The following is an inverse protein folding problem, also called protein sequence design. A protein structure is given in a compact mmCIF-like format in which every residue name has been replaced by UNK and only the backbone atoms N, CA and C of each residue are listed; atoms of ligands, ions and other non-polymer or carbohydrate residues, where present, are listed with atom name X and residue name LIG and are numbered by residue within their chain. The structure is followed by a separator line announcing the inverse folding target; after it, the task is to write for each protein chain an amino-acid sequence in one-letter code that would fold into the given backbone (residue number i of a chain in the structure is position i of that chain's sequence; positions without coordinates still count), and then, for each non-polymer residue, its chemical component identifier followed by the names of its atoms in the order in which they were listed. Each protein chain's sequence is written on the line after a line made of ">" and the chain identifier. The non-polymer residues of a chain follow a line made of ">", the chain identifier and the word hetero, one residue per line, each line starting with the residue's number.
data_IF_236022159081
#
_entry.id   IF_236022159081
#
_cell.length_a   1.000
_cell.length_b   1.000
_cell.length_c   1.000
_cell.angle_alpha   90.00
_cell.angle_beta   90.00
_cell.angle_gamma   90.00
#
_symmetry.space_group_name_H-M   'P 1'
#
loop_
_entity.id
_entity.type
_entity.pdbx_description
1 polymer ?
#
# COMPACT_ATOMS: atom_id res chain seq x y z
N UNK A 1 -8.18 22.75 14.61
CA UNK A 1 -8.38 21.14 13.79
C UNK A 1 -7.32 21.45 12.84
N UNK A 2 -6.38 22.18 12.97
CA UNK A 2 -5.60 22.75 11.64
C UNK A 2 -4.36 22.47 11.50
N UNK A 3 -3.71 21.95 12.15
CA UNK A 3 -2.36 21.31 12.08
C UNK A 3 -1.77 19.89 11.60
N UNK A 4 -2.89 19.01 10.94
CA UNK A 4 -2.83 17.47 10.23
C UNK A 4 -2.47 18.49 8.59
N UNK A 5 -3.48 19.06 7.96
CA UNK A 5 -3.19 20.16 6.78
C UNK A 5 -2.10 20.24 6.30
N UNK A 6 -1.43 21.25 7.47
CA UNK A 6 -0.20 21.97 7.30
C UNK A 6 1.14 20.84 7.30
N UNK A 7 1.34 20.40 7.91
CA UNK A 7 2.08 18.87 7.74
C UNK A 7 2.77 17.79 6.25
N UNK A 8 1.13 17.55 5.63
CA UNK A 8 0.86 16.88 4.59
C UNK A 8 1.21 17.38 3.14
N UNK A 9 0.60 18.87 3.44
CA UNK A 9 1.48 20.33 2.43
C UNK A 9 2.72 20.33 2.28
N UNK A 10 3.74 20.17 3.39
CA UNK A 10 5.00 20.28 3.73
C UNK A 10 5.43 19.35 2.92
N UNK A 11 5.04 17.91 2.75
CA UNK A 11 5.89 17.03 2.08
C UNK A 11 5.72 16.80 0.87
N UNK A 12 4.49 17.44 -0.30
CA UNK A 12 4.65 17.53 -1.25
C UNK A 12 5.68 18.59 -2.09
N UNK A 13 5.22 19.99 -1.37
CA UNK A 13 6.16 20.97 -1.59
C UNK A 13 7.60 20.68 -1.72
N UNK A 14 8.25 20.22 -0.50
CA UNK A 14 9.61 19.75 -0.17
C UNK A 14 9.92 18.61 -1.60
N UNK A 15 9.10 17.48 -1.92
CA UNK A 15 9.44 16.81 -2.91
C UNK A 15 9.88 17.75 -4.38
N UNK A 16 8.34 18.56 -4.61
CA UNK A 16 8.37 19.30 -5.77
C UNK A 16 9.63 20.10 -6.13
N UNK A 17 9.74 21.05 -4.39
CA UNK A 17 11.24 21.77 -4.43
C UNK A 17 12.62 20.91 -4.70
N UNK A 18 12.88 19.43 -3.78
CA UNK A 18 13.39 19.24 -4.39
C UNK A 18 13.84 18.69 -5.85
N UNK A 19 12.34 18.16 -6.70
CA UNK A 19 12.55 17.91 -8.09
C UNK A 19 12.78 19.09 -8.98
N UNK A 20 12.58 20.62 -8.40
CA UNK A 20 13.08 21.86 -9.26
C UNK A 20 13.99 22.94 -8.41
N UNK A 21 14.72 22.21 -7.79
CA UNK A 21 15.78 22.60 -7.48
C UNK A 21 16.95 21.30 -8.48
N UNK A 22 16.94 20.31 -8.03
CA UNK A 22 17.59 19.53 -9.13
C UNK A 22 17.54 20.08 -11.20
N UNK A 23 15.73 20.63 -11.14
CA UNK A 23 16.09 21.01 -12.43
C UNK A 23 16.78 22.07 -12.43
N UNK A 24 16.64 23.64 -12.10
CA UNK A 24 17.27 24.71 -11.64
C UNK A 24 18.51 24.65 -12.55
N UNK A 25 19.11 23.74 -11.10
CA UNK A 25 20.74 23.41 -11.04
C UNK A 25 21.03 22.94 -12.56
N UNK A 26 20.47 21.86 -12.82
CA UNK A 26 21.15 21.15 -14.13
C UNK A 26 21.33 22.78 -15.20
N UNK A 27 19.97 23.82 -15.28
CA UNK A 27 20.30 25.16 -16.22
C UNK A 27 21.37 25.64 -15.82
N UNK A 28 21.58 25.88 -14.07
CA UNK A 28 22.78 26.55 -13.68
C UNK A 28 24.30 25.98 -14.02
N UNK A 29 24.23 25.09 -14.39
CA UNK A 29 25.85 24.01 -14.73
C UNK A 29 26.60 24.19 -13.49
N UNK A 30 26.29 23.63 -12.51
CA UNK A 30 26.72 23.30 -11.35
C UNK A 30 27.34 21.75 -10.88
N UNK A 31 28.30 21.20 -11.70
CA UNK A 31 28.11 20.16 -11.52
C UNK A 31 27.68 19.26 -10.55
N UNK A 32 26.98 18.32 -9.70
CA UNK A 32 27.19 17.76 -8.26
C UNK A 32 27.51 16.45 -8.49
N UNK A 33 28.55 16.17 -7.73
CA UNK A 33 29.15 14.54 -7.57
C UNK A 33 28.44 13.56 -8.18
N UNK A 34 28.09 13.04 -9.51
CA UNK A 34 27.62 11.73 -9.58
C UNK A 34 27.99 10.64 -8.67
N UNK A 35 27.15 10.64 -7.82
CA UNK A 35 27.31 9.18 -6.93
C UNK A 35 26.25 7.92 -7.45
N UNK A 36 27.22 6.48 -7.90
CA UNK A 36 26.09 5.61 -8.30
C UNK A 36 25.96 5.05 -6.85
N UNK A 37 24.75 4.34 -6.95
CA UNK A 37 24.09 3.56 -5.88
C UNK A 37 24.77 2.15 -5.77
N UNK A 38 25.54 1.64 -6.68
CA UNK A 38 26.44 0.54 -6.14
C UNK A 38 27.30 0.13 -5.24
N UNK A 39 26.66 -0.87 -4.82
CA UNK A 39 27.52 -1.22 -3.43
C UNK A 39 25.97 -0.64 -2.52
N UNK A 40 25.52 0.44 -2.38
CA UNK A 40 24.77 0.66 -1.41
C UNK A 40 23.70 -0.24 -0.87
N UNK A 41 23.56 -0.79 0.65
CA UNK A 41 22.49 -1.46 1.04
C UNK A 41 21.51 -0.42 2.23
N UNK A 42 20.12 -1.03 1.41
CA UNK A 42 18.98 -0.71 2.18
C UNK A 42 18.71 -1.01 3.22
N UNK A 43 18.75 -0.84 4.18
CA UNK A 43 18.11 -1.65 5.67
C UNK A 43 16.78 -1.98 5.81
N UNK A 44 16.85 -2.89 6.49
CA UNK A 44 15.50 -3.27 6.58
C UNK A 44 14.45 -2.45 7.25
N UNK A 45 13.22 -1.98 6.53
CA UNK A 45 12.01 -1.06 6.57
C UNK A 45 12.25 -0.95 8.36
N UNK A 46 12.12 -2.05 9.08
CA UNK A 46 11.57 -2.43 10.39
C UNK A 46 13.26 -2.07 11.43
N UNK A 47 14.21 -1.63 11.16
CA UNK A 47 14.83 -0.65 11.87
C UNK A 47 14.89 0.99 11.83
N UNK A 48 13.62 1.12 11.49
CA UNK A 48 13.44 2.70 11.11
C UNK A 48 12.33 2.59 12.25
N UNK A 49 11.75 3.62 12.89
CA UNK A 49 10.59 4.34 13.74
C UNK A 49 9.53 3.40 12.82
N UNK A 50 8.74 2.48 13.46
CA UNK A 50 7.29 2.07 12.94
C UNK A 50 6.63 2.73 12.84
N UNK A 51 6.57 4.02 14.05
CA UNK A 51 5.45 4.64 13.97
C UNK A 51 4.70 4.86 12.12
N UNK A 52 3.52 4.45 12.33
CA UNK A 52 2.42 5.28 11.23
C UNK A 52 2.52 3.97 10.29
N UNK A 53 3.53 2.82 9.96
CA UNK A 53 3.26 1.98 8.98
C UNK A 53 2.80 0.86 9.29
N UNK A 54 1.76 0.62 8.22
CA UNK A 54 0.55 -0.84 8.09
C UNK A 54 1.34 -2.48 8.69
N UNK A 55 1.14 -2.62 9.68
CA UNK A 55 1.43 -3.79 10.15
C UNK A 55 0.88 -5.03 10.61
N UNK A 56 0.98 -6.24 10.80
CA UNK A 56 0.66 -7.72 11.09
C UNK A 56 1.55 -7.82 11.47
N UNK A 57 0.92 -8.32 13.65
CA UNK A 57 1.39 -8.93 14.38
C UNK A 57 0.73 -10.59 14.26
N UNK A 58 1.73 -11.60 14.11
CA UNK A 58 0.76 -12.55 14.61
C UNK A 58 1.65 -13.45 15.77
N UNK A 59 0.46 -14.08 16.15
CA UNK A 59 0.87 -15.19 17.57
C UNK A 59 0.19 -16.22 17.49
N UNK A 60 0.37 -17.10 18.07
CA UNK A 60 -0.32 -18.49 17.87
C UNK A 60 -1.75 -18.37 18.01
N UNK A 61 -2.82 -18.83 17.13
CA UNK A 61 -3.93 -18.71 17.19
C UNK A 61 -4.90 -16.94 16.78
N UNK A 62 -3.63 -16.13 16.89
CA UNK A 62 -4.37 -14.79 16.83
C UNK A 62 -3.59 -14.07 15.70
N UNK A 63 -3.99 -12.80 15.13
CA UNK A 63 -3.16 -12.11 14.32
C UNK A 63 -3.92 -10.41 14.18
N UNK A 64 -3.07 -9.77 14.29
CA UNK A 64 -3.73 -7.98 15.12
C UNK A 64 -2.89 -7.21 13.89
N UNK A 65 -3.84 -6.74 12.71
CA UNK A 65 -3.46 -5.58 12.12
C UNK A 65 -3.01 -3.94 12.78
N UNK A 66 -2.35 -3.46 13.01
CA UNK A 66 -2.07 -2.36 13.33
C UNK A 66 -2.90 -1.33 13.10
N UNK A 67 -2.76 -0.04 13.83
CA UNK A 67 -3.88 0.77 13.99
C UNK A 67 -3.62 1.62 12.63
N UNK A 68 -2.06 1.49 11.93
CA UNK A 68 -2.00 2.15 10.33
C UNK A 68 -2.86 1.46 9.86
N UNK A 69 -2.80 -0.04 9.54
CA UNK A 69 -3.73 -0.20 8.11
C UNK A 69 -5.42 0.13 8.90
N UNK A 70 -6.12 0.12 9.87
CA UNK A 70 -7.10 0.25 9.75
C UNK A 70 -7.49 1.71 9.47
N UNK A 71 -6.45 2.86 9.82
CA UNK A 71 -6.43 4.39 9.21
C UNK A 71 -6.19 4.17 7.94
N UNK A 72 -6.23 3.70 6.94
CA UNK A 72 -5.75 3.31 5.72
C UNK A 72 -7.15 3.12 4.96
N UNK A 73 -7.80 1.72 5.62
CA UNK A 73 -8.83 1.60 4.77
C UNK A 73 -10.14 2.00 5.87
N UNK A 74 -10.18 3.27 6.91
CA UNK A 74 -10.93 3.76 7.31
C UNK A 74 -12.73 3.43 6.77
N UNK A 75 -13.55 3.10 7.67
CA UNK A 75 -15.24 2.61 6.88
C UNK A 75 -15.42 1.29 6.79
N UNK A 76 -13.86 0.39 6.86
CA UNK A 76 -13.88 -1.16 6.25
C UNK A 76 -14.25 -2.31 7.58
N UNK A 77 -15.03 -2.48 7.65
CA UNK A 77 -15.20 -3.57 9.11
C UNK A 77 -14.42 -4.71 8.67
N UNK A 78 -15.04 -5.42 7.36
CA UNK A 78 -14.57 -6.86 7.10
C UNK A 78 -13.67 -6.85 6.09
N UNK A 79 -12.48 -8.24 5.95
CA UNK A 79 -11.47 -8.01 5.26
C UNK A 79 -11.59 -9.71 4.73
N UNK A 80 -11.05 -10.24 4.09
CA UNK A 80 -10.65 -11.19 3.49
C UNK A 80 -8.89 -11.31 3.49
N UNK A 81 -8.45 -12.40 4.32
CA UNK A 81 -7.11 -12.42 4.41
C UNK A 81 -6.60 -13.83 3.76
N UNK A 82 -5.73 -13.79 2.52
CA UNK A 82 -5.93 -14.72 1.36
C UNK A 82 -4.35 -15.47 2.10
N UNK A 83 -3.54 -16.62 1.87
CA UNK A 83 -2.03 -16.54 1.81
C UNK A 83 -1.68 -17.44 0.50
N UNK A 84 -0.67 -16.91 0.47
CA UNK A 84 0.22 -17.60 -0.94
C UNK A 84 1.36 -18.49 -0.59
N UNK A 85 1.39 -19.94 -0.59
CA UNK A 85 2.87 -20.45 0.04
C UNK A 85 3.99 -20.32 -0.52
N UNK A 86 4.00 -20.29 -1.94
CA UNK A 86 5.35 -20.43 -2.57
C UNK A 86 5.96 -19.09 -2.69
N UNK A 87 4.99 -17.54 -2.44
CA UNK A 87 5.73 -16.53 -2.31
C UNK A 87 5.82 -15.80 -1.17
N UNK A 88 4.98 -17.14 -0.30
CA UNK A 88 4.76 -16.54 1.33
C UNK A 88 4.64 -15.30 1.70
N UNK A 89 3.32 -15.12 1.13
CA UNK A 89 3.30 -13.86 1.31
C UNK A 89 1.85 -14.09 1.94
N UNK A 90 0.72 -12.92 3.04
CA UNK A 90 -0.16 -12.75 3.43
C UNK A 90 -1.08 -11.75 2.36
N UNK A 91 -2.19 -11.61 1.55
CA UNK A 91 -2.56 -10.47 1.02
C UNK A 91 -3.75 -10.29 1.77
N UNK A 92 -4.49 -9.31 2.12
CA UNK A 92 -5.58 -8.39 3.07
C UNK A 92 -6.47 -7.56 1.75
N UNK A 93 -7.21 -8.61 1.75
CA UNK A 93 -8.36 -7.68 0.46
C UNK A 93 -9.69 -7.18 1.28
N UNK A 94 -10.11 -5.78 0.76
CA UNK A 94 -10.94 -5.22 1.77
C UNK A 94 -12.11 -5.61 1.00
N UNK A 95 -13.43 -6.11 1.90
CA UNK A 95 -14.73 -6.98 0.99
C UNK A 95 -15.88 -6.53 2.28
N UNK A 96 -17.07 -6.30 1.53
CA UNK A 96 -18.14 -6.19 2.68
C UNK A 96 -19.05 -7.35 3.18
N UNK A 97 -19.80 -7.23 3.89
CA UNK A 97 -19.64 -8.42 5.81
C UNK A 97 -20.61 -9.79 4.65
N UNK A 98 -20.72 -9.77 3.46
CA UNK A 98 -21.84 -10.63 2.28
C UNK A 98 -20.60 -11.85 1.94
N UNK A 99 -19.63 -11.61 1.75
CA UNK A 99 -18.53 -12.84 1.98
C UNK A 99 -18.55 -13.60 2.89
N UNK A 100 -18.72 -15.20 3.05
CA UNK A 100 -18.57 -15.91 3.44
C UNK A 100 -17.48 -16.21 4.12
N UNK A 101 -16.34 -15.85 3.96
CA UNK A 101 -14.82 -15.92 4.30
C UNK A 101 -14.56 -15.08 4.82
N UNK A 102 -15.18 -14.05 4.71
CA UNK A 102 -14.48 -12.13 5.74
C UNK A 102 -14.31 -12.49 7.39
N UNK A 103 -13.87 -11.99 8.02
CA UNK A 103 -13.19 -11.48 9.10
C UNK A 103 -13.11 -10.14 9.64
N UNK A 104 -13.97 -9.98 11.08
CA UNK A 104 -13.77 -8.79 11.46
C UNK A 104 -12.53 -8.56 11.60
N UNK A 105 -11.91 -7.55 11.00
CA UNK A 105 -10.54 -6.81 11.83
C UNK A 105 -10.57 -5.58 12.48
N UNK A 106 -12.03 -4.93 12.62
CA UNK A 106 -12.28 -3.28 13.04
C UNK A 106 -13.43 -3.33 13.73
N UNK A 107 -13.28 -2.50 14.50
CA UNK A 107 -14.66 -1.92 15.23
C UNK A 107 -14.58 -1.08 15.27
N UNK A 108 -16.22 -0.20 15.26
CA UNK A 108 -16.36 1.41 15.50
C UNK A 108 -16.57 1.24 17.31
N UNK A 109 -15.83 2.38 18.20
CA UNK A 109 -15.82 2.44 19.37
C UNK A 109 -16.02 3.90 19.47
N UNK A 110 -16.87 4.34 19.85
CA UNK A 110 -16.89 6.19 20.23
C UNK A 110 -16.48 6.46 18.92
N UNK A 111 -17.04 6.65 17.42
CA UNK A 111 -16.99 7.02 16.92
C UNK A 111 -15.50 7.02 16.04
N UNK A 112 -14.86 6.46 16.24
CA UNK A 112 -13.05 5.94 16.33
C UNK A 112 -13.14 4.53 15.79
N UNK A 113 -12.68 4.19 14.63
CA UNK A 113 -12.50 2.75 14.28
C UNK A 113 -10.96 1.81 15.13
N UNK A 114 -11.24 0.93 15.39
CA UNK A 114 -10.05 -0.06 16.41
C UNK A 114 -9.91 -0.86 15.82
N UNK A 115 -8.68 -1.25 16.10
CA UNK A 115 -8.32 -2.90 15.70
C UNK A 115 -8.95 -3.84 16.53
N UNK A 116 -9.71 -4.68 15.79
CA UNK A 116 -9.94 -6.15 16.36
C UNK A 116 -8.72 -7.11 16.13
N UNK A 117 -9.14 -8.31 17.12
CA UNK A 117 -7.96 -9.77 16.99
C UNK A 117 -8.82 -10.66 16.21
N UNK A 118 -7.92 -10.44 14.84
CA UNK A 118 -8.70 -11.86 14.47
C UNK A 118 -7.72 -13.48 14.85
N UNK A 119 -8.67 -14.19 15.64
CA UNK A 119 -8.76 -15.01 16.11
C UNK A 119 -9.33 -16.52 15.28
N UNK A 120 -7.77 -16.84 14.96
CA UNK A 120 -8.22 -18.18 14.00
C UNK A 120 -7.12 -19.14 14.09
N UNK A 121 -7.15 -20.26 14.93
CA UNK A 121 -6.20 -20.84 15.39
C UNK A 121 -5.46 -22.28 13.90
N UNK A 122 -6.38 -22.59 13.04
CA UNK A 122 -6.13 -23.30 11.60
C UNK A 122 -5.01 -22.83 10.50
N UNK A 123 -5.64 -21.46 10.39
CA UNK A 123 -5.19 -20.36 9.65
C UNK A 123 -3.79 -20.06 10.11
N UNK A 124 -3.81 -19.60 10.98
CA UNK A 124 -2.65 -19.24 11.62
C UNK A 124 -1.74 -20.32 11.85
N UNK A 125 -2.09 -20.99 12.16
CA UNK A 125 -1.20 -22.73 12.61
C UNK A 125 -0.41 -22.89 11.08
N UNK A 126 -1.30 -22.55 9.82
CA UNK A 126 -0.89 -22.95 8.80
C UNK A 126 0.25 -21.95 8.29
N UNK A 127 -0.14 -20.75 8.67
CA UNK A 127 1.35 -19.61 8.37
C UNK A 127 2.86 -20.27 9.15
N UNK A 128 2.41 -20.51 10.89
CA UNK A 128 3.55 -21.11 11.48
C UNK A 128 4.33 -22.50 10.72
N UNK A 129 3.49 -22.85 9.87
CA UNK A 129 4.09 -24.40 9.20
C UNK A 129 4.83 -24.43 8.15
N UNK A 130 4.25 -23.50 7.50
CA UNK A 130 4.57 -22.63 6.11
C UNK A 130 6.09 -21.92 6.61
N UNK A 131 5.84 -21.16 7.36
CA UNK A 131 7.45 -20.34 7.92
C UNK A 131 8.56 -21.27 8.95
N UNK A 132 7.80 -22.10 9.22
CA UNK A 132 8.55 -22.97 10.09
C UNK A 132 8.68 -22.20 11.51
N UNK A 133 7.86 -21.46 12.08
CA UNK A 133 7.88 -20.50 12.84
C UNK A 133 7.37 -21.24 14.33
N UNK A 134 8.58 -20.86 15.43
CA UNK A 134 8.79 -20.99 16.66
C UNK A 134 6.94 -19.81 17.53
N UNK A 135 5.86 -21.46 17.94
CA UNK A 135 4.74 -21.61 18.14
C UNK A 135 4.80 -20.02 19.20
N UNK A 136 5.77 -20.16 20.73
CA UNK A 136 5.72 -19.19 21.82
C UNK A 136 6.12 -17.96 21.35
N UNK A 137 6.58 -17.70 20.43
CA UNK A 137 6.91 -16.56 19.86
C UNK A 137 5.74 -15.85 18.99
N UNK A 138 5.74 -13.85 18.75
CA UNK A 138 5.43 -13.27 18.00
C UNK A 138 6.22 -12.41 16.83
N UNK A 139 5.15 -12.76 15.72
CA UNK A 139 6.11 -12.11 14.59
C UNK A 139 5.07 -11.05 14.29
N UNK A 140 5.88 -9.97 13.59
CA UNK A 140 5.60 -8.88 13.55
C UNK A 140 6.18 -8.38 12.16
N UNK A 141 5.64 -8.47 10.89
CA UNK A 141 5.27 -8.33 9.57
C UNK A 141 5.04 -6.73 8.76
N UNK A 142 6.10 -5.91 8.27
CA UNK A 142 5.28 -4.77 7.89
C UNK A 142 4.29 -4.70 6.30
N UNK A 143 3.44 -4.27 6.58
CA UNK A 143 2.49 -3.83 4.99
C UNK A 143 3.15 -3.36 4.09
N UNK A 144 2.88 -3.13 2.49
CA UNK A 144 2.83 -2.56 1.36
C UNK A 144 1.11 -2.08 1.20
N UNK A 145 0.52 -1.12 0.31
CA UNK A 145 -1.01 -1.25 -0.05
C UNK A 145 0.19 -1.39 -1.34
N UNK A 146 -1.09 -2.37 -2.13
CA UNK A 146 -0.52 -2.49 -3.73
C UNK A 146 -2.45 -2.57 -4.56
N UNK A 147 -1.88 -2.59 -5.78
CA UNK A 147 -3.29 -2.82 -6.53
C UNK A 147 -3.15 -4.87 -6.69
N UNK A 148 -4.90 -4.78 -7.27
CA UNK A 148 -5.01 -6.17 -7.15
C UNK A 148 -6.41 -5.89 -8.30
N UNK A 149 -6.80 -6.95 -9.37
CA UNK A 149 -7.79 -7.61 -9.56
C UNK A 149 -9.31 -7.13 -9.40
N UNK A 150 -9.31 -7.08 -7.79
CA UNK A 150 -10.66 -6.67 -6.85
C UNK A 150 -10.34 -5.18 -6.41
N UNK A 151 -9.35 -4.49 -7.20
CA UNK A 151 -8.79 -3.29 -6.52
C UNK A 151 -7.79 -3.19 -5.50
N UNK A 152 -8.13 -2.23 -4.51
CA UNK A 152 -6.35 -1.74 -3.57
C UNK A 152 -6.53 -3.47 -2.52
N UNK A 153 -5.26 -3.98 -2.11
CA UNK A 153 -5.34 -4.58 -1.51
C UNK A 153 -3.68 -4.05 -0.43
N UNK A 154 -3.83 -5.14 0.70
CA UNK A 154 -2.81 -4.78 1.34
C UNK A 154 -1.48 -6.18 1.47
N UNK A 155 -0.05 -6.10 1.22
CA UNK A 155 0.80 -7.41 0.98
C UNK A 155 1.37 -7.20 2.12
N UNK A 156 1.34 -8.74 2.77
CA UNK A 156 2.53 -8.47 3.90
C UNK A 156 3.85 -9.85 3.59
N UNK A 157 5.29 -9.74 3.68
CA UNK A 157 6.12 -10.62 2.98
C UNK A 157 6.37 -11.37 4.30
N UNK A 158 6.19 -12.16 4.44
CA UNK A 158 6.42 -13.28 5.91
C UNK A 158 7.54 -13.37 5.62
N UNK A 159 8.69 -13.40 4.48
CA UNK A 159 10.32 -13.83 4.94
C UNK A 159 10.29 -12.38 5.34
N UNK A 160 9.85 -11.35 5.45
CA UNK A 160 10.32 -9.69 6.34
C UNK A 160 10.23 -9.39 7.46
N UNK A 161 9.55 -11.25 8.37
CA UNK A 161 9.25 -10.80 9.96
C UNK A 161 10.14 -11.33 11.00
N UNK A 162 9.64 -9.70 11.82
CA UNK A 162 10.47 -10.12 12.44
C UNK A 162 9.85 -10.80 13.79
N UNK A 163 11.02 -11.30 14.40
CA UNK A 163 10.52 -12.48 15.79
C UNK A 163 10.65 -11.73 17.02
N UNK A 164 9.96 -11.97 18.08
CA UNK A 164 9.82 -10.70 19.20
C UNK A 164 9.67 -12.34 20.01
N UNK A 165 10.57 -12.63 21.30
CA UNK A 165 10.53 -13.20 22.55
C UNK A 165 9.82 -13.13 23.39
N UNK A 166 8.66 -14.61 23.72
CA UNK A 166 8.05 -14.59 24.60
C UNK A 166 8.16 -13.82 26.58
N UNK A 167 9.76 -14.33 26.57
CA UNK A 167 10.46 -13.75 27.61
C UNK A 167 11.62 -12.63 27.25
N UNK A 168 11.04 -11.28 28.31
CA UNK A 168 12.31 -10.29 27.97
C UNK A 168 13.69 -10.96 28.37
N UNK A 169 14.63 -10.59 28.00
CA UNK A 169 15.86 -11.44 29.03
C UNK A 169 16.14 -9.68 29.37
N UNK A 170 16.60 -10.54 30.93
CA UNK A 170 17.61 -9.97 31.37
C UNK A 170 19.03 -9.72 31.32
N UNK A 171 18.73 -8.03 31.45
CA UNK A 171 20.92 -8.11 30.97
C UNK A 171 21.14 -6.99 31.75
N UNK A 172 22.61 -6.83 32.31
CA UNK A 172 22.95 -5.57 33.19
C UNK A 172 23.67 -5.06 32.04
N UNK A 173 22.94 -3.12 32.50
CA UNK A 173 23.42 -2.16 31.44
C UNK A 173 25.40 -2.45 31.79
N UNK A 174 26.25 -2.29 30.81
CA UNK A 174 27.37 -2.28 31.15
C UNK A 174 27.80 -0.59 31.87
N UNK A 175 27.09 0.36 31.48
CA UNK A 175 27.18 1.67 31.43
C UNK A 175 26.47 1.77 33.20
N UNK A 176 25.44 1.42 33.52
CA UNK A 176 25.12 1.69 34.70
C UNK A 176 24.90 0.34 35.26
N UNK A 177 25.29 -0.67 35.48
CA UNK A 177 25.03 -1.96 36.31
C UNK A 177 23.66 -2.17 36.71
N UNK A 178 22.57 -1.49 36.28
CA UNK A 178 21.16 -1.31 36.55
C UNK A 178 20.48 -3.29 35.81
N UNK A 179 20.19 -3.62 36.44
CA UNK A 179 19.15 -5.09 35.51
C UNK A 179 17.90 -4.53 34.96
N UNK A 180 18.30 -4.55 33.54
CA UNK A 180 17.42 -3.74 32.62
C UNK A 180 16.66 -5.41 31.89
N UNK A 181 15.32 -5.15 31.59
CA UNK A 181 14.43 -6.06 30.46
C UNK A 181 14.39 -5.66 29.44
N UNK A 182 15.16 -6.70 28.49
CA UNK A 182 14.88 -6.21 26.93
C UNK A 182 14.32 -7.23 26.24
N UNK A 183 13.06 -7.18 25.26
CA UNK A 183 12.68 -7.87 24.36
C UNK A 183 13.71 -8.44 23.32
N UNK A 184 13.84 -9.44 23.18
CA UNK A 184 15.00 -10.11 22.25
C UNK A 184 13.94 -9.87 20.66
N UNK A 185 14.78 -9.00 19.95
CA UNK A 185 13.98 -9.09 18.66
C UNK A 185 14.53 -9.83 18.09
N UNK A 186 14.67 -10.50 16.42
CA UNK A 186 15.10 -11.54 16.21
C UNK A 186 14.57 -10.46 14.22
N UNK A 187 15.99 -9.95 13.71
CA UNK A 187 15.61 -9.89 12.27
C UNK A 187 15.84 -11.26 11.21
N UNK A 188 14.89 -11.44 9.98
CA UNK A 188 15.67 -12.23 9.35
C UNK A 188 16.99 -12.46 8.98
N UNK A 189 17.44 -13.85 8.77
CA UNK A 189 18.87 -14.17 8.73
C UNK A 189 19.59 -13.63 7.70
N UNK A 190 18.76 -13.09 6.39
CA UNK A 190 18.98 -12.06 5.08
C UNK A 190 19.97 -11.55 5.38
N UNK A 191 19.54 -10.61 6.81
CA UNK A 191 20.07 -9.64 7.42
C UNK A 191 21.18 -9.63 8.09
N UNK A 192 21.75 -10.69 8.08
CA UNK A 192 22.83 -11.20 9.50
C UNK A 192 24.01 -11.01 8.35
N UNK A 193 24.71 -10.27 9.24
CA UNK A 193 25.85 -9.53 8.36
C UNK A 193 26.33 -8.69 7.13
N UNK A 194 24.80 -7.92 7.48
CA UNK A 194 24.42 -7.40 6.09
C UNK A 194 23.48 -5.80 7.08
N UNK A 195 24.32 -4.62 6.59
CA UNK A 195 23.24 -3.19 6.46
C UNK A 195 21.37 -3.72 6.24
N UNK A 196 21.29 -4.14 4.78
CA UNK A 196 20.23 -4.89 4.77
C UNK A 196 20.25 -5.16 3.14
N UNK A 197 19.21 -4.76 1.84
CA UNK A 197 19.33 -5.69 0.79
C UNK A 197 19.80 -4.51 0.11
N UNK A 198 20.56 -4.94 -1.09
CA UNK A 198 21.02 -4.31 -2.10
C UNK A 198 19.97 -3.14 -3.12
N UNK A 199 20.82 -2.30 -3.13
CA UNK A 199 20.02 -1.16 -3.59
C UNK A 199 19.52 -1.75 -5.06
N UNK A 200 20.17 -2.20 -5.70
CA UNK A 200 19.90 -2.55 -7.11
C UNK A 200 18.73 -3.74 -6.83
N UNK A 201 18.80 -4.51 -5.96
CA UNK A 201 17.97 -5.94 -6.18
C UNK A 201 16.45 -5.30 -5.32
N UNK A 202 16.59 -3.73 -4.77
CA UNK A 202 15.05 -3.00 -4.25
C UNK A 202 14.84 -2.60 -5.41
N UNK A 203 15.21 -2.12 -6.10
CA UNK A 203 14.73 -1.33 -7.54
C UNK A 203 14.23 -2.66 -8.12
N UNK A 204 15.34 -3.14 -8.59
CA UNK A 204 14.95 -4.33 -9.67
C UNK A 204 13.10 -5.07 -8.82
N UNK A 205 13.04 -5.60 -7.70
CA UNK A 205 11.91 -5.82 -7.06
C UNK A 205 10.47 -4.83 -7.44
N UNK A 206 11.63 -3.68 -7.03
CA UNK A 206 9.93 -2.22 -7.20
C UNK A 206 10.17 -2.11 -8.74
N UNK A 207 11.14 -2.50 -9.69
CA UNK A 207 9.91 -2.24 -11.36
C UNK A 207 9.69 -3.27 -11.70
N UNK A 208 9.37 -4.89 -10.70
CA UNK A 208 8.48 -5.95 -11.36
C UNK A 208 6.68 -5.23 -10.60
N UNK A 209 6.76 -4.06 -10.00
CA UNK A 209 5.64 -3.73 -9.03
C UNK A 209 5.03 -2.15 -9.54
N UNK A 210 5.97 -1.55 -11.44
CA UNK A 210 5.66 -0.39 -12.14
C UNK A 210 4.31 -0.67 -12.21
N UNK A 211 3.04 -0.84 -11.58
CA UNK A 211 1.96 -0.02 -12.11
C UNK A 211 1.43 0.66 -10.33
N UNK A 212 2.54 0.87 -9.71
CA UNK A 212 2.11 1.49 -8.78
C UNK A 212 3.11 3.00 -8.55
N UNK A 213 2.23 3.66 -9.42
CA UNK A 213 2.36 4.74 -9.36
C UNK A 213 1.32 5.96 -7.96
N UNK A 214 2.37 5.51 -6.87
CA UNK A 214 2.45 6.61 -5.87
C UNK A 214 1.52 7.94 -5.73
N UNK A 215 0.99 8.23 -6.81
CA UNK A 215 0.34 9.24 -6.97
C UNK A 215 -1.09 9.79 -6.56
N UNK A 216 -2.04 8.34 -7.01
CA UNK A 216 -3.23 8.26 -6.62
C UNK A 216 -3.79 7.91 -5.70
N UNK A 217 -3.07 7.61 -4.02
CA UNK A 217 -3.93 7.66 -2.98
C UNK A 217 -4.04 8.94 -2.22
N UNK A 218 -4.24 10.45 -2.82
CA UNK A 218 -4.89 11.28 -1.91
C UNK A 218 -5.97 11.86 -3.36
N UNK A 219 -7.53 11.58 -2.40
CA UNK A 219 -8.38 12.29 -2.76
C UNK A 219 -8.88 12.88 -4.20
N UNK A 220 -9.97 11.58 -4.50
CA UNK A 220 -10.30 12.26 -6.00
C UNK A 220 -10.91 13.55 -5.93
N UNK A 221 -10.61 14.63 -6.53
CA UNK A 221 -11.87 15.36 -6.72
C UNK A 221 -11.80 15.51 -8.25
N UNK A 222 -12.79 14.48 -9.00
CA UNK A 222 -13.07 14.47 -10.35
C UNK A 222 -13.56 16.25 -10.75
N UNK A 223 -12.62 16.46 -11.91
CA UNK A 223 -12.83 17.85 -12.83
C UNK A 223 -12.89 17.13 -14.15
N UNK A 224 -14.16 17.37 -14.55
CA UNK A 224 -14.16 16.96 -16.01
C UNK A 224 -13.65 17.58 -16.80
N UNK A 225 -13.07 16.32 -18.14
CA UNK A 225 -12.66 17.39 -19.03
C UNK A 225 -12.83 18.92 -19.53
N UNK A 226 -12.12 19.55 -20.27
CA UNK A 226 -12.91 19.58 -21.82
C UNK A 226 -11.71 19.93 -22.49
N UNK A 227 -11.80 18.95 -24.15
CA UNK A 227 -11.41 18.52 -25.09
C UNK A 227 -10.47 19.72 -25.94
N UNK A 228 -9.92 20.05 -25.92
CA UNK A 228 -9.15 21.20 -27.48
C UNK A 228 -8.39 20.81 -28.50
N UNK A 229 -8.70 19.98 -29.43
CA UNK A 229 -8.01 19.69 -30.36
C UNK A 229 -6.95 21.11 -31.22
N UNK A 230 -6.03 20.71 -31.20
CA UNK A 230 -5.27 21.32 -32.52
C UNK A 230 -3.98 20.51 -33.51
N UNK A 231 -4.54 20.75 -34.44
CA UNK A 231 -4.17 20.94 -35.71
C UNK A 231 -2.21 20.31 -36.04
N UNK A 232 -2.42 19.57 -36.32
CA UNK A 232 -0.97 19.38 -37.65
C UNK A 232 -1.16 18.46 -38.92
N UNK A 233 -1.55 18.74 -40.14
CA UNK A 233 -1.89 18.52 -41.09
C UNK A 233 -1.05 17.27 -42.28
N UNK A 234 -1.48 17.33 -43.66
CA UNK A 234 -2.00 17.56 -44.46
C UNK A 234 -3.25 16.96 -45.05
N UNK A 235 -3.77 17.50 -46.12
CA UNK A 235 -5.33 17.24 -47.11
C UNK A 235 -4.78 15.63 -48.37
N UNK A 236 -5.49 15.18 -48.68
CA UNK A 236 -5.47 14.98 -49.85
C UNK A 236 -6.61 15.42 -50.79
N UNK A 237 -6.85 15.27 -52.05
CA UNK A 237 -7.82 15.74 -53.22
C UNK A 237 -9.25 15.53 -53.40
N UNK A 238 -10.01 16.49 -53.91
CA UNK A 238 -11.47 16.24 -54.54
C UNK A 238 -11.69 14.86 -55.69
N UNK A 239 -12.37 14.67 -55.37
CA UNK A 239 -13.77 14.62 -57.18
C UNK A 239 -15.01 13.79 -56.53
N UNK A 240 -16.33 14.25 -56.38
CA UNK A 240 -17.59 14.27 -57.22
C UNK A 240 -18.07 12.70 -57.59
N UNK A 241 -19.37 12.32 -56.64
CA UNK A 241 -20.56 12.24 -57.46
C UNK A 241 -21.83 12.83 -56.61
N UNK A 242 -22.93 13.19 -56.89
CA UNK A 242 -23.80 13.30 -58.07
C UNK A 242 -25.32 12.28 -56.66
N UNK A 243 -25.80 13.83 -56.47
CA UNK A 243 -27.29 13.93 -56.04
C UNK A 243 -28.14 12.48 -55.49
N UNK A 244 -29.35 13.10 -55.57
CA UNK A 244 -30.54 12.67 -54.27
C UNK A 244 -31.55 12.02 -54.88
N UNK A 245 -33.09 11.79 -54.30
CA UNK A 245 -33.51 12.28 -53.33
C UNK A 245 -34.49 11.38 -52.37
N UNK A 246 -35.64 12.20 -51.42
CA UNK A 246 -36.75 11.71 -51.04
C UNK A 246 -36.90 10.19 -50.14
N UNK A 247 -37.51 10.94 -49.02
CA UNK A 247 -38.96 11.11 -48.54
C UNK A 247 -39.29 11.34 -47.31
N UNK A 248 -40.73 12.10 -47.30
CA UNK A 248 -41.16 12.93 -46.19
C UNK A 248 -41.55 12.50 -44.92
N UNK A 249 -42.06 12.64 -44.13
CA UNK A 249 -43.15 12.96 -43.70
C UNK A 249 -42.97 13.54 -41.40
N UNK A 250 -43.26 14.65 -41.63
CA UNK A 250 -43.22 15.00 -39.92
C UNK A 250 -44.74 14.60 -39.44
N UNK A 251 -45.10 15.15 -38.46
CA UNK A 251 -44.60 14.70 -37.12
C UNK A 251 -46.65 14.23 -36.41
N UNK A 252 -46.07 14.09 -34.85
CA UNK A 252 -47.55 14.16 -33.92
C UNK A 252 -47.77 13.18 -32.49
N UNK A 253 -47.31 14.53 -31.75
CA UNK A 253 -47.98 14.22 -29.84
C UNK A 253 -49.20 13.20 -29.66
N UNK A 254 -49.69 13.35 -28.49
CA UNK A 254 -50.07 12.26 -27.87
C UNK A 254 -51.31 11.71 -27.25
N UNK A 255 -51.76 10.82 -26.26
CA UNK A 255 -52.69 10.58 -25.40
C UNK A 255 -52.94 9.65 -25.22
N UNK A 256 -53.36 8.69 -23.94
CA UNK A 256 -54.37 8.40 -22.47
C UNK A 256 -54.80 6.99 -23.20
N UNK A 257 -55.00 6.96 -21.68
CA UNK A 257 -55.55 5.53 -21.37
C UNK A 257 -56.90 5.42 -21.34
N UNK A 258 -57.91 4.25 -21.87
CA UNK A 258 -59.58 4.13 -20.99
C UNK A 258 -58.84 2.46 -20.81
N UNK A 259 -59.52 1.79 -20.01
CA UNK A 259 -60.09 0.83 -19.45
C UNK A 259 -60.92 -0.48 -19.57
N UNK A 260 -60.94 -1.30 -20.05
CA UNK A 260 -62.09 -2.54 -20.14
C UNK A 260 -61.64 -3.80 -19.61
#
# INVERSE_FOLDING_TARGET
>A
MEEKSRAQELSVREISLIRELAQIRKEHKRELEYEKFDGYELPPRTQFSILNKPAVSIKYGVMKFNMACIRLFEGIKYVLPILHPNKKRLALIMCPEEDSASVEWARQKDENWVNKDITSLEFVENIFRLMNWNRECRYKVLGRVANSDQGLCMLFDLEEAIMFTPKPQEYTDPLTGEMKKKQIKFFPDVYKDRIGKSYNDYIAGHQMNLFEDFIGYQGSVVLDEPVQEENTAPKPPMRQKSEPPENTALPHLPEQSVDM
#
